data_IF_768092746918
#
_entry.id   IF_768092746918
#
_cell.length_a   1.000
_cell.length_b   1.000
_cell.length_c   1.000
_cell.angle_alpha   90.00
_cell.angle_beta   90.00
_cell.angle_gamma   90.00
#
_symmetry.space_group_name_H-M   'P 1'
#
loop_
_entity.id
_entity.type
_entity.pdbx_description
1 polymer ?
#
# COMPACT_ATOMS: atom_id res chain seq x y z
N UNK A 1 -18.15 -5.30 -44.34
CA UNK A 1 -19.05 -5.03 -45.32
C UNK A 1 -20.67 -4.75 -44.71
N UNK A 2 -21.73 -3.72 -45.49
CA UNK A 2 -22.85 -3.72 -45.24
C UNK A 2 -23.70 -4.59 -45.68
N UNK A 3 -24.44 -5.32 -44.23
CA UNK A 3 -25.37 -6.47 -44.91
C UNK A 3 -26.68 -5.83 -45.49
N UNK A 4 -27.36 -6.28 -46.58
CA UNK A 4 -28.12 -6.20 -47.07
C UNK A 4 -29.86 -6.30 -46.39
N UNK A 5 -30.66 -5.09 -46.07
CA UNK A 5 -32.22 -5.24 -46.04
C UNK A 5 -32.87 -6.15 -44.89
N UNK A 6 -31.73 -6.39 -44.26
CA UNK A 6 -32.14 -7.16 -42.45
C UNK A 6 -32.44 -5.78 -41.87
N UNK A 7 -33.61 -5.45 -40.78
CA UNK A 7 -34.28 -4.64 -39.71
C UNK A 7 -33.03 -4.73 -38.51
N UNK A 8 -32.29 -5.79 -38.47
CA UNK A 8 -31.56 -6.08 -37.25
C UNK A 8 -30.43 -6.99 -37.42
N UNK A 9 -28.94 -6.76 -36.93
CA UNK A 9 -27.88 -6.98 -37.00
C UNK A 9 -27.56 -8.85 -36.67
N UNK A 10 -27.33 -9.35 -37.24
CA UNK A 10 -27.05 -11.08 -37.10
C UNK A 10 -25.38 -11.28 -37.58
N UNK A 11 -24.43 -10.29 -37.28
CA UNK A 11 -22.83 -10.56 -37.46
C UNK A 11 -22.88 -11.75 -36.31
N UNK A 12 -21.67 -12.47 -36.31
CA UNK A 12 -21.38 -12.99 -34.74
C UNK A 12 -21.34 -12.00 -33.51
N UNK A 13 -20.68 -10.80 -33.92
CA UNK A 13 -20.63 -10.23 -32.54
C UNK A 13 -21.40 -9.94 -32.12
N UNK A 14 -23.34 -9.71 -33.02
CA UNK A 14 -23.98 -8.55 -32.88
C UNK A 14 -24.77 -9.69 -31.64
N UNK A 15 -24.51 -11.43 -32.17
CA UNK A 15 -25.47 -12.27 -31.47
C UNK A 15 -25.06 -12.67 -30.02
N UNK A 16 -23.55 -12.38 -29.87
CA UNK A 16 -22.94 -12.30 -28.81
C UNK A 16 -22.93 -11.51 -27.96
N UNK A 17 -22.95 -9.89 -28.25
CA UNK A 17 -22.83 -9.09 -27.56
C UNK A 17 -24.67 -8.72 -27.13
N UNK A 18 -25.63 -9.35 -28.06
CA UNK A 18 -26.86 -9.17 -27.45
C UNK A 18 -27.40 -10.17 -26.53
N UNK A 19 -26.76 -11.51 -26.59
CA UNK A 19 -26.86 -12.26 -25.70
C UNK A 19 -26.33 -12.07 -24.07
N UNK A 20 -25.24 -11.50 -24.44
CA UNK A 20 -24.76 -10.66 -22.78
C UNK A 20 -25.33 -9.73 -22.13
N UNK A 21 -25.65 -9.09 -23.31
CA UNK A 21 -27.09 -7.99 -22.85
C UNK A 21 -28.32 -9.07 -22.01
N UNK A 22 -28.30 -9.42 -22.85
CA UNK A 22 -29.71 -10.21 -22.46
C UNK A 22 -29.75 -11.00 -20.98
N UNK A 23 -28.45 -11.58 -20.92
CA UNK A 23 -28.57 -12.06 -19.98
C UNK A 23 -28.21 -11.53 -18.48
N UNK A 24 -27.42 -10.33 -18.68
CA UNK A 24 -27.33 -9.45 -17.58
C UNK A 24 -28.60 -8.65 -16.52
N UNK A 25 -29.93 -8.64 -18.12
CA UNK A 25 -30.96 -7.95 -17.63
C UNK A 25 -31.64 -8.58 -16.68
N UNK A 26 -32.26 -7.84 -15.97
CA UNK A 26 -33.91 -8.42 -15.00
C UNK A 26 -34.74 -7.07 -15.53
N UNK A 27 -35.74 -8.60 -16.95
CA UNK A 27 -36.69 -7.57 -17.33
C UNK A 27 -38.06 -7.46 -16.34
N UNK A 28 -37.59 -7.92 -15.27
CA UNK A 28 -39.16 -7.81 -14.18
C UNK A 28 -39.14 -6.64 -13.65
N UNK A 29 -37.70 -5.94 -13.65
CA UNK A 29 -38.03 -4.93 -13.29
C UNK A 29 -38.10 -3.49 -13.90
N UNK A 30 -38.33 -2.56 -13.46
CA UNK A 30 -38.92 -1.21 -13.87
C UNK A 30 -37.96 -0.29 -14.64
N UNK A 31 -37.27 -0.10 -15.92
CA UNK A 31 -36.34 0.71 -16.06
C UNK A 31 -36.35 1.92 -15.71
N UNK A 32 -36.97 2.50 -15.36
CA UNK A 32 -37.92 4.09 -14.90
C UNK A 32 -37.34 4.33 -13.39
N UNK A 33 -38.01 3.16 -12.57
CA UNK A 33 -37.85 3.24 -11.26
C UNK A 33 -36.29 2.75 -10.48
N UNK A 34 -35.94 1.64 -11.39
CA UNK A 34 -34.81 0.96 -10.89
C UNK A 34 -33.87 0.45 -12.19
N UNK A 35 -33.61 1.20 -12.56
CA UNK A 35 -32.44 1.17 -13.88
C UNK A 35 -31.10 0.08 -13.39
N UNK A 36 -30.93 0.48 -12.58
CA UNK A 36 -29.53 -0.85 -12.16
C UNK A 36 -29.73 -2.00 -11.98
N UNK A 37 -31.33 -2.24 -11.63
CA UNK A 37 -31.78 -3.62 -11.09
C UNK A 37 -32.38 -3.87 -12.46
N UNK A 38 -33.01 -3.09 -13.57
CA UNK A 38 -33.22 -3.91 -14.63
C UNK A 38 -32.02 -3.74 -15.35
N UNK A 39 -31.08 -3.46 -15.71
CA UNK A 39 -29.43 -3.60 -16.58
C UNK A 39 -28.95 -4.79 -15.24
N UNK A 40 -28.91 -4.94 -14.78
CA UNK A 40 -27.80 -5.82 -13.84
C UNK A 40 -28.41 -7.19 -12.78
N UNK A 41 -29.56 -6.83 -12.73
CA UNK A 41 -30.65 -8.04 -11.77
C UNK A 41 -30.16 -9.00 -12.60
N UNK A 42 -30.11 -9.54 -13.36
CA UNK A 42 -29.77 -10.90 -14.07
C UNK A 42 -28.18 -11.57 -14.00
N UNK A 43 -27.36 -10.44 -14.28
CA UNK A 43 -26.06 -10.70 -13.83
C UNK A 43 -25.52 -10.83 -12.49
N UNK A 44 -26.06 -10.41 -11.37
CA UNK A 44 -26.12 -10.21 -10.16
C UNK A 44 -26.73 -11.62 -9.40
N UNK A 45 -27.50 -11.79 -10.22
CA UNK A 45 -28.22 -13.71 -9.43
C UNK A 45 -26.99 -14.30 -9.37
N UNK A 46 -26.40 -14.37 -10.98
CA UNK A 46 -25.89 -15.08 -11.48
C UNK A 46 -24.05 -15.31 -10.80
N UNK A 47 -24.08 -14.19 -10.29
CA UNK A 47 -22.60 -13.75 -10.09
C UNK A 47 -22.23 -13.53 -8.95
N UNK A 48 -22.62 -14.34 -7.52
CA UNK A 48 -22.69 -14.34 -5.87
C UNK A 48 -20.84 -13.70 -5.61
N UNK A 49 -20.43 -13.39 -4.85
CA UNK A 49 -19.46 -12.31 -4.45
C UNK A 49 -18.73 -13.94 -4.43
N UNK A 50 -17.47 -14.20 -4.83
CA UNK A 50 -16.79 -15.51 -4.25
C UNK A 50 -16.26 -15.25 -2.75
N UNK A 51 -16.07 -16.66 -2.04
CA UNK A 51 -15.34 -16.34 -1.67
C UNK A 51 -13.93 -15.64 -0.90
N UNK A 52 -12.95 -15.58 -1.84
CA UNK A 52 -11.87 -15.08 -1.94
C UNK A 52 -12.07 -13.64 -2.40
N UNK A 53 -13.13 -13.41 -2.19
CA UNK A 53 -13.02 -11.84 -3.28
C UNK A 53 -14.11 -10.84 -2.16
N UNK A 54 -13.87 -9.64 -1.69
CA UNK A 54 -14.71 -8.58 -1.20
C UNK A 54 -15.62 -7.92 -2.29
N UNK A 55 -15.63 -7.93 -3.18
CA UNK A 55 -16.64 -7.09 -4.12
C UNK A 55 -15.93 -8.15 -5.32
N UNK A 56 -17.13 -8.09 -6.01
CA UNK A 56 -17.37 -8.65 -7.93
C UNK A 56 -18.24 -8.11 -8.64
N UNK A 57 -18.10 -7.81 -9.50
CA UNK A 57 -18.32 -6.78 -10.95
C UNK A 57 -17.91 -7.13 -12.53
N UNK A 58 -18.31 -6.70 -13.22
CA UNK A 58 -17.96 -7.29 -14.62
C UNK A 58 -16.23 -6.78 -14.90
N UNK A 59 -15.47 -5.89 -13.96
CA UNK A 59 -14.06 -5.63 -14.40
C UNK A 59 -13.50 -6.80 -13.44
N UNK A 60 -13.85 -6.83 -11.96
CA UNK A 60 -13.37 -7.71 -11.35
C UNK A 60 -13.07 -9.07 -11.96
N UNK A 61 -14.32 -9.33 -12.80
CA UNK A 61 -14.11 -10.53 -13.25
C UNK A 61 -13.15 -11.15 -14.76
N UNK A 62 -13.43 -9.54 -15.48
CA UNK A 62 -12.42 -9.97 -16.93
C UNK A 62 -11.11 -9.48 -16.06
N UNK A 63 -10.58 -8.62 -14.68
CA UNK A 63 -9.17 -8.80 -14.14
C UNK A 63 -8.82 -10.24 -13.77
N UNK A 64 -10.10 -11.05 -13.20
CA UNK A 64 -9.30 -12.77 -13.26
C UNK A 64 -9.31 -13.32 -14.40
N UNK A 65 -10.13 -13.30 -15.66
CA UNK A 65 -9.97 -13.64 -16.89
C UNK A 65 -8.21 -13.03 -17.41
N UNK A 66 -7.79 -11.90 -17.19
CA UNK A 66 -6.84 -11.59 -17.62
C UNK A 66 -5.70 -12.18 -16.77
N UNK A 67 -6.06 -12.38 -15.45
CA UNK A 67 -4.97 -13.20 -14.63
C UNK A 67 -4.41 -14.16 -14.83
N UNK A 68 -5.18 -14.68 -15.26
CA UNK A 68 -5.22 -16.11 -16.04
C UNK A 68 -3.91 -16.66 -16.81
N UNK A 69 -4.82 -15.58 -17.93
CA UNK A 69 -3.63 -15.72 -19.51
C UNK A 69 -2.71 -15.41 -18.93
N UNK A 70 -2.21 -14.45 -18.20
CA UNK A 70 -1.06 -13.59 -17.58
C UNK A 70 -0.13 -15.33 -16.94
N UNK A 71 -1.07 -15.88 -16.05
CA UNK A 71 -0.44 -16.59 -15.70
C UNK A 71 -0.20 -18.15 -16.61
N UNK A 72 -0.80 -18.33 -17.50
CA UNK A 72 -0.63 -19.07 -18.73
C UNK A 72 1.06 -18.76 -19.46
N UNK A 73 1.14 -17.29 -19.82
CA UNK A 73 1.97 -16.84 -20.08
C UNK A 73 3.08 -17.03 -19.63
N UNK A 74 3.19 -16.86 -18.12
CA UNK A 74 4.52 -16.79 -17.24
C UNK A 74 4.77 -18.28 -16.82
N UNK A 75 3.79 -18.92 -16.82
CA UNK A 75 3.99 -21.07 -16.96
C UNK A 75 4.94 -21.73 -18.15
N UNK A 76 4.20 -21.01 -19.24
CA UNK A 76 4.94 -21.35 -20.61
C UNK A 76 6.26 -21.72 -20.61
N UNK A 77 6.88 -22.61 -20.74
CA UNK A 77 8.45 -22.95 -20.83
C UNK A 77 9.13 -21.62 -22.03
N UNK A 78 10.39 -21.59 -21.07
CA UNK A 78 11.02 -20.31 -21.75
C UNK A 78 11.90 -20.88 -23.02
N UNK A 79 11.87 -20.13 -24.11
CA UNK A 79 12.77 -19.82 -25.35
C UNK A 79 13.97 -19.38 -25.02
N UNK A 80 15.52 -19.58 -25.46
CA UNK A 80 16.86 -19.43 -25.66
C UNK A 80 16.40 -17.48 -26.29
N UNK A 81 15.48 -17.48 -27.11
CA UNK A 81 15.06 -16.58 -27.73
C UNK A 81 14.26 -15.57 -26.92
N UNK A 82 14.04 -15.27 -26.31
CA UNK A 82 12.90 -14.36 -25.31
C UNK A 82 13.91 -13.39 -24.84
N UNK A 83 13.00 -12.04 -25.18
CA UNK A 83 13.56 -10.99 -24.79
C UNK A 83 13.73 -10.78 -22.80
N UNK A 84 15.06 -10.70 -22.96
CA UNK A 84 15.64 -10.28 -21.26
C UNK A 84 14.21 -10.23 -20.53
N UNK A 85 13.93 -8.99 -20.23
CA UNK A 85 12.71 -8.81 -19.22
C UNK A 85 11.69 -9.71 -19.43
N UNK A 86 11.26 -10.10 -20.57
CA UNK A 86 10.11 -11.57 -20.21
C UNK A 86 10.77 -12.74 -19.18
N UNK A 87 11.99 -13.06 -19.85
CA UNK A 87 12.50 -13.94 -18.60
C UNK A 87 12.72 -13.52 -17.28
N UNK A 88 13.57 -12.12 -17.18
CA UNK A 88 13.12 -11.72 -15.52
C UNK A 88 11.46 -12.06 -15.25
N UNK A 89 10.19 -11.68 -15.99
CA UNK A 89 9.19 -11.75 -15.18
C UNK A 89 9.17 -13.00 -15.14
N UNK A 90 9.38 -14.00 -15.57
CA UNK A 90 8.82 -15.62 -15.32
C UNK A 90 9.85 -15.89 -14.67
N UNK A 91 11.37 -15.69 -14.34
CA UNK A 91 12.01 -15.81 -12.88
C UNK A 91 11.65 -15.22 -11.75
N UNK A 92 11.11 -14.26 -11.99
CA UNK A 92 9.93 -13.69 -10.55
C UNK A 92 8.82 -14.31 -9.94
N UNK A 93 7.85 -14.85 -11.14
CA UNK A 93 6.93 -15.23 -11.17
C UNK A 93 7.55 -16.94 -10.38
N UNK A 94 8.18 -17.63 -10.73
CA UNK A 94 8.74 -18.91 -10.34
C UNK A 94 8.50 -18.79 -9.21
N UNK A 95 9.84 -17.55 -8.79
CA UNK A 95 10.50 -17.69 -7.22
C UNK A 95 9.45 -17.15 -6.33
N UNK A 96 8.03 -16.19 -6.49
CA UNK A 96 7.19 -16.23 -5.99
C UNK A 96 6.29 -17.29 -5.83
N UNK A 97 6.04 -18.58 -6.52
CA UNK A 97 5.14 -19.52 -5.91
C UNK A 97 5.97 -20.72 -5.46
N UNK A 98 7.47 -20.29 -5.40
CA UNK A 98 8.34 -21.37 -4.37
C UNK A 98 8.20 -21.41 -2.92
N UNK A 99 7.07 -21.74 -2.77
CA UNK A 99 6.37 -22.02 -1.14
C UNK A 99 7.51 -22.87 -0.09
N UNK A 100 8.26 -23.57 -0.54
CA UNK A 100 9.41 -24.30 -0.31
C UNK A 100 10.64 -23.88 0.39
N UNK A 101 10.89 -23.00 -0.29
CA UNK A 101 12.36 -21.77 -0.50
C UNK A 101 11.31 -20.88 0.48
N UNK A 102 10.44 -20.75 -0.12
CA UNK A 102 9.82 -19.52 0.99
C UNK A 102 9.80 -19.61 2.90
N UNK A 103 9.10 -20.98 2.79
CA UNK A 103 9.02 -21.65 4.18
C UNK A 103 10.56 -22.12 5.20
N UNK A 104 11.66 -22.29 4.33
CA UNK A 104 12.96 -22.87 4.26
C UNK A 104 13.85 -21.52 4.84
N UNK A 105 13.50 -20.46 4.31
CA UNK A 105 14.17 -19.05 4.47
C UNK A 105 13.44 -18.21 5.86
N UNK A 106 12.49 -18.87 6.15
CA UNK A 106 10.92 -17.88 7.03
C UNK A 106 11.48 -16.37 7.26
N UNK A 107 11.74 -16.30 8.53
CA UNK A 107 12.02 -14.75 8.46
C UNK A 107 13.39 -13.74 8.39
N UNK A 108 14.37 -14.57 8.16
CA UNK A 108 15.65 -14.64 7.85
C UNK A 108 16.14 -13.05 7.01
N UNK A 109 15.55 -13.01 5.62
CA UNK A 109 15.40 -11.90 4.52
C UNK A 109 14.48 -11.01 5.60
N UNK A 110 13.96 -10.79 6.29
CA UNK A 110 13.37 -9.46 6.72
C UNK A 110 14.23 -9.19 8.23
N UNK A 111 14.89 -9.80 8.66
CA UNK A 111 15.81 -9.52 9.63
C UNK A 111 17.20 -9.14 9.18
N UNK A 112 17.44 -9.84 8.09
CA UNK A 112 18.95 -9.33 7.55
C UNK A 112 18.81 -7.65 6.87
N UNK A 113 17.39 -7.25 6.73
CA UNK A 113 16.72 -6.21 6.34
C UNK A 113 16.90 -5.19 7.22
N UNK A 114 16.21 -5.97 8.24
CA UNK A 114 15.96 -4.75 9.68
C UNK A 114 17.54 -4.43 10.15
N UNK A 115 18.45 -5.29 9.91
CA UNK A 115 19.69 -4.84 10.67
C UNK A 115 20.29 -4.15 10.16
N UNK A 116 20.10 -4.00 8.44
CA UNK A 116 20.63 -2.95 7.46
C UNK A 116 20.19 -1.64 7.54
N UNK A 117 19.01 -1.68 8.45
CA UNK A 117 18.26 -0.23 8.79
C UNK A 117 18.72 0.06 10.13
N UNK A 118 19.79 -0.93 10.73
CA UNK A 118 19.95 -0.42 11.91
C UNK A 118 18.78 -0.94 13.32
N UNK A 119 17.48 -1.03 12.84
CA UNK A 119 16.44 -1.31 13.58
C UNK A 119 16.57 -2.92 14.50
N UNK A 120 16.32 -3.01 15.71
CA UNK A 120 16.33 -4.03 16.87
C UNK A 120 15.50 -5.48 15.79
N UNK A 121 16.03 -6.23 15.80
CA UNK A 121 15.66 -7.91 15.69
C UNK A 121 14.68 -8.58 16.57
N UNK A 122 14.12 -7.95 17.07
CA UNK A 122 13.51 -8.56 18.17
C UNK A 122 12.40 -7.95 19.06
N UNK A 123 12.17 -6.23 18.60
CA UNK A 123 10.94 -5.84 18.52
C UNK A 123 10.21 -6.16 20.08
N UNK A 124 10.78 -5.32 21.37
CA UNK A 124 9.81 -4.10 21.19
C UNK A 124 10.38 -2.93 22.08
N UNK A 125 10.49 -1.57 21.46
CA UNK A 125 10.59 -0.14 21.63
C UNK A 125 11.88 0.14 21.39
N UNK A 126 12.75 -0.23 20.66
CA UNK A 126 13.37 -0.19 19.60
C UNK A 126 14.70 1.12 20.19
N UNK A 127 16.04 0.81 20.33
CA UNK A 127 16.84 0.54 18.92
C UNK A 127 17.34 -0.61 19.87
N UNK A 128 18.47 -1.47 19.56
CA UNK A 128 19.80 -1.21 18.87
C UNK A 128 20.10 -3.15 17.92
N UNK A 129 21.24 -3.27 17.11
CA UNK A 129 22.60 -2.99 17.44
C UNK A 129 23.16 -1.15 16.71
N UNK A 130 23.45 -0.55 17.63
CA UNK A 130 24.95 0.03 17.05
C UNK A 130 25.85 -1.01 16.45
N UNK A 131 26.23 -1.21 15.35
CA UNK A 131 27.82 -1.21 15.00
C UNK A 131 28.61 -0.44 15.87
N UNK A 132 29.50 -0.73 17.07
CA UNK A 132 30.00 -0.12 17.43
C UNK A 132 30.64 0.79 16.40
N UNK A 133 31.10 1.81 15.85
CA UNK A 133 31.92 2.49 15.16
C UNK A 133 33.39 2.02 15.62
N UNK A 134 34.36 2.20 14.76
CA UNK A 134 35.81 1.64 14.99
C UNK A 134 36.08 2.72 16.02
N UNK A 135 36.13 3.91 16.82
CA UNK A 135 35.90 4.26 17.76
C UNK A 135 35.42 3.67 19.19
N UNK A 136 34.19 2.92 19.47
CA UNK A 136 33.86 2.53 20.58
C UNK A 136 32.85 3.12 20.94
N UNK A 137 32.06 4.21 19.87
CA UNK A 137 31.15 5.00 21.06
C UNK A 137 29.80 4.02 20.02
N UNK A 138 28.76 4.08 21.27
CA UNK A 138 27.65 3.65 20.84
C UNK A 138 26.49 4.70 20.53
N UNK A 139 26.29 5.10 18.70
CA UNK A 139 25.68 6.48 18.34
C UNK A 139 24.20 6.08 18.66
N UNK A 140 23.76 7.20 18.72
CA UNK A 140 22.30 7.11 19.87
C UNK A 140 21.04 6.89 18.14
N UNK A 141 20.34 6.55 18.36
CA UNK A 141 18.98 6.33 17.33
C UNK A 141 19.06 7.69 16.49
N UNK A 142 19.09 7.29 15.39
CA UNK A 142 18.56 8.55 14.25
C UNK A 142 18.03 8.07 12.95
N UNK A 143 16.76 8.13 13.56
CA UNK A 143 15.11 7.85 12.81
C UNK A 143 15.21 8.87 11.74
N UNK A 144 16.04 9.76 11.36
CA UNK A 144 16.41 10.48 9.90
C UNK A 144 16.99 9.83 9.36
N UNK A 145 18.25 9.20 9.69
CA UNK A 145 18.84 8.23 8.95
C UNK A 145 18.74 7.22 8.69
N UNK A 146 17.45 6.35 9.56
CA UNK A 146 16.68 5.03 9.40
C UNK A 146 15.86 5.72 8.44
N UNK A 147 15.00 6.36 8.10
CA UNK A 147 13.86 6.74 7.58
C UNK A 147 14.68 7.31 5.99
N UNK A 148 15.66 7.70 5.98
CA UNK A 148 16.47 7.99 5.08
C UNK A 148 17.06 6.99 4.09
N UNK A 149 17.85 5.34 4.78
CA UNK A 149 18.00 4.15 4.27
C UNK A 149 16.66 3.46 3.90
N UNK A 150 15.34 3.78 4.83
CA UNK A 150 14.22 2.98 4.41
C UNK A 150 13.73 3.39 3.34
N UNK A 151 13.37 4.60 2.75
CA UNK A 151 13.47 5.32 1.39
C UNK A 151 14.46 4.92 0.50
N UNK A 152 15.79 4.89 0.26
CA UNK A 152 16.85 4.72 -0.28
C UNK A 152 16.44 3.31 -0.78
N UNK A 153 16.18 2.39 0.05
CA UNK A 153 16.62 0.84 0.14
C UNK A 153 15.41 -0.08 -0.24
N UNK A 154 14.45 0.68 0.11
CA UNK A 154 12.94 0.03 0.70
C UNK A 154 11.61 0.33 -0.61
N UNK A 155 12.10 2.17 -1.08
CA UNK A 155 11.10 2.72 -1.58
C UNK A 155 10.06 3.47 -0.65
N UNK A 156 10.30 2.93 0.89
CA UNK A 156 9.40 3.07 2.06
C UNK A 156 9.47 4.20 2.71
N UNK A 157 8.51 5.51 2.58
CA UNK A 157 8.67 6.34 3.40
C UNK A 157 7.80 6.24 4.81
N UNK A 158 8.86 6.93 5.79
CA UNK A 158 8.75 6.98 7.30
C UNK A 158 8.63 8.33 7.72
N UNK A 159 6.82 8.85 8.01
CA UNK A 159 6.14 9.72 8.44
C UNK A 159 6.12 10.65 7.59
N UNK A 160 7.06 11.08 6.39
CA UNK A 160 6.71 11.88 5.54
C UNK A 160 7.30 11.32 4.10
N UNK A 161 6.63 11.70 3.08
CA UNK A 161 6.70 11.43 1.87
C UNK A 161 7.73 11.96 1.22
N UNK A 162 8.27 11.73 0.52
CA UNK A 162 9.70 12.48 -0.38
C UNK A 162 9.69 11.34 -1.67
N UNK A 163 9.79 12.20 -2.71
CA UNK A 163 9.52 12.09 -3.98
C UNK A 163 9.77 12.66 -5.18
N UNK A 164 9.87 12.56 -5.93
CA UNK A 164 10.11 12.95 -7.48
C UNK A 164 8.78 13.14 -8.37
N UNK A 165 8.71 14.32 -8.66
CA UNK A 165 7.42 14.26 -9.40
C UNK A 165 7.50 15.62 -10.54
N UNK A 166 6.67 15.49 -11.88
CA UNK A 166 6.63 16.59 -12.74
C UNK A 166 5.80 18.02 -11.64
N UNK A 167 5.91 19.60 -12.24
CA UNK A 167 5.85 20.02 -11.44
C UNK A 167 4.35 20.70 -12.40
N UNK A 168 3.38 20.14 -11.03
CA UNK A 168 2.22 20.71 -12.07
C UNK A 168 1.94 21.88 -12.64
N UNK A 169 2.73 22.85 -12.46
CA UNK A 169 2.61 24.10 -13.10
C UNK A 169 3.86 24.47 -14.42
N UNK A 170 4.98 23.48 -14.05
CA UNK A 170 5.17 23.32 -15.29
C UNK A 170 6.20 21.81 -15.71
N UNK A 171 5.65 21.09 -16.79
CA UNK A 171 5.78 19.41 -16.69
C UNK A 171 7.36 19.58 -17.48
N UNK A 172 7.83 20.66 -18.11
CA UNK A 172 8.95 20.88 -18.28
C UNK A 172 10.19 20.34 -17.47
N UNK A 173 9.74 20.47 -15.98
CA UNK A 173 10.77 20.22 -14.88
C UNK A 173 10.16 19.15 -13.82
N UNK A 174 11.28 18.63 -13.39
CA UNK A 174 10.76 17.41 -12.00
C UNK A 174 10.71 18.77 -10.65
N UNK A 175 10.25 18.34 -9.45
CA UNK A 175 10.09 18.62 -8.36
C UNK A 175 10.25 17.91 -7.25
N UNK A 176 11.14 17.89 -5.80
CA UNK A 176 10.75 17.49 -5.42
C UNK A 176 9.74 17.70 -4.38
N UNK A 177 8.59 16.48 -4.06
CA UNK A 177 7.49 17.12 -3.11
C UNK A 177 7.59 16.15 -1.96
N UNK A 178 7.35 17.14 -0.81
CA UNK A 178 6.95 16.69 0.49
C UNK A 178 5.54 16.25 0.66
N UNK A 179 5.13 15.25 1.25
CA UNK A 179 3.76 14.87 1.88
C UNK A 179 3.43 14.18 3.25
N UNK A 180 2.35 14.08 3.15
CA UNK A 180 1.66 13.27 4.18
C UNK A 180 1.61 12.00 4.22
N UNK A 181 1.79 10.98 4.59
CA UNK A 181 1.93 9.64 4.12
C UNK A 181 0.64 8.80 4.98
N UNK A 182 0.24 7.69 4.79
CA UNK A 182 -0.25 6.68 5.31
C UNK A 182 -0.66 6.45 6.99
N UNK A 183 -1.23 6.75 7.74
CA UNK A 183 -0.80 6.44 9.39
C UNK A 183 -0.86 4.92 9.61
N UNK A 184 -0.55 4.21 8.69
CA UNK A 184 0.01 3.17 9.32
C UNK A 184 -1.81 2.11 8.65
N UNK A 185 -2.44 2.62 9.69
CA UNK A 185 -4.09 2.33 9.23
C UNK A 185 -5.26 3.33 8.22
N UNK A 186 -6.35 2.87 8.36
CA UNK A 186 -7.53 3.81 7.46
C UNK A 186 -7.26 5.01 8.71
N UNK A 187 -7.14 6.04 8.33
CA UNK A 187 -7.41 7.39 8.87
C UNK A 187 -9.09 7.72 9.27
N UNK A 188 -9.92 7.04 8.60
CA UNK A 188 -11.59 7.20 8.49
C UNK A 188 -11.51 6.25 9.81
N UNK A 189 -10.91 4.99 10.17
CA UNK A 189 -11.48 4.10 11.07
C UNK A 189 -10.65 4.54 12.23
N UNK A 190 -9.25 5.45 12.54
CA UNK A 190 -8.98 5.56 13.68
C UNK A 190 -9.17 6.67 14.19
N UNK A 191 -10.11 7.41 13.15
CA UNK A 191 -10.87 8.98 13.52
C UNK A 191 -12.43 8.34 13.79
N UNK A 192 -12.94 7.56 13.54
CA UNK A 192 -13.94 7.22 14.18
C UNK A 192 -14.67 5.82 14.67
N UNK A 193 -13.95 5.23 16.01
CA UNK A 193 -13.91 4.07 16.59
C UNK A 193 -14.90 3.86 17.22
N UNK A 194 -16.02 5.01 17.81
CA UNK A 194 -17.16 4.28 17.68
C UNK A 194 -17.82 3.54 16.83
N UNK A 195 -17.99 3.25 15.68
CA UNK A 195 -18.08 3.01 14.23
C UNK A 195 -17.43 2.04 13.84
N UNK A 196 -15.83 2.05 13.90
CA UNK A 196 -15.13 0.86 13.28
C UNK A 196 -14.55 0.33 14.75
N UNK A 197 -14.73 0.10 15.34
CA UNK A 197 -14.17 -0.32 16.52
C UNK A 197 -13.81 -1.81 17.05
N UNK A 198 -14.51 -2.59 15.54
CA UNK A 198 -14.14 -4.25 15.24
C UNK A 198 -12.95 -4.32 14.75
N UNK A 199 -12.84 -3.40 13.64
CA UNK A 199 -11.75 -3.44 12.60
C UNK A 199 -10.25 -2.77 13.52
N UNK A 200 -10.60 -1.80 14.29
CA UNK A 200 -9.04 -1.48 15.02
C UNK A 200 -8.63 -2.33 15.68
N UNK A 201 -10.15 -3.24 16.52
CA UNK A 201 -9.45 -4.49 17.64
C UNK A 201 -8.71 -5.82 16.39
N UNK A 202 -8.80 -5.88 15.62
CA UNK A 202 -8.16 -7.29 14.65
C UNK A 202 -7.64 -6.59 14.39
N UNK A 203 -7.07 -4.82 13.90
CA UNK A 203 -5.67 -4.11 13.95
C UNK A 203 -4.51 -4.28 15.13
N UNK A 204 -5.58 -4.21 16.21
CA UNK A 204 -4.47 -4.29 17.58
C UNK A 204 -4.10 -5.76 17.69
N UNK A 205 -5.29 -6.59 17.23
CA UNK A 205 -4.67 -8.57 17.43
C UNK A 205 -3.48 -8.58 16.82
N UNK A 206 -3.73 -7.82 15.07
CA UNK A 206 -2.79 -8.39 14.13
C UNK A 206 -1.44 -7.56 14.62
N UNK A 207 -1.02 -6.64 15.25
CA UNK A 207 0.16 -6.11 15.56
C UNK A 207 0.56 -6.79 16.61
N UNK A 208 0.24 -7.08 17.74
CA UNK A 208 -0.06 -7.98 19.15
C UNK A 208 0.19 -9.13 18.33
N UNK A 209 -0.34 -9.85 17.34
CA UNK A 209 0.83 -11.00 16.99
C UNK A 209 1.80 -11.11 16.34
N UNK A 210 2.29 -10.00 15.35
CA UNK A 210 3.38 -9.67 14.52
C UNK A 210 4.30 -9.75 15.55
N UNK A 211 4.22 -9.08 16.87
CA UNK A 211 5.31 -8.57 17.85
C UNK A 211 5.48 -10.08 18.69
N UNK A 212 4.61 -10.86 18.70
CA UNK A 212 4.72 -12.22 19.33
C UNK A 212 5.65 -13.19 18.89
N UNK A 213 5.44 -13.26 17.09
CA UNK A 213 6.51 -13.84 16.55
C UNK A 213 7.79 -13.32 16.02
N UNK A 214 7.92 -11.88 16.42
CA UNK A 214 9.30 -11.64 16.62
C UNK A 214 9.78 -11.97 18.14
N UNK A 215 9.09 -12.00 18.92
CA UNK A 215 9.64 -12.24 20.32
C UNK A 215 10.20 -13.97 20.79
N UNK A 216 8.97 -14.40 19.98
CA UNK A 216 9.37 -15.90 19.93
C UNK A 216 10.68 -16.30 19.15
N UNK A 217 10.64 -16.11 18.07
CA UNK A 217 12.19 -15.99 17.26
C UNK A 217 13.00 -15.58 18.03
N UNK A 218 13.07 -14.49 18.10
CA UNK A 218 14.38 -13.66 19.38
C UNK A 218 14.42 -14.98 20.09
N UNK A 219 13.63 -15.96 21.20
CA UNK A 219 13.97 -16.26 22.22
C UNK A 219 14.22 -15.52 23.52
N UNK A 220 12.65 -14.20 23.34
CA UNK A 220 12.85 -13.24 24.46
C UNK A 220 11.75 -13.43 25.13
N UNK A 221 11.69 -13.52 26.61
CA UNK A 221 10.86 -13.67 27.48
C UNK A 221 9.93 -12.06 27.46
N UNK A 222 9.24 -11.58 26.86
CA UNK A 222 8.76 -10.96 27.54
C UNK A 222 8.15 -10.68 28.54
N UNK A 223 7.77 -9.07 29.42
CA UNK A 223 6.15 -9.80 30.52
C UNK A 223 5.12 -9.37 29.47
N UNK A 224 4.23 -10.34 30.30
CA UNK A 224 2.54 -10.31 29.99
C UNK A 224 2.20 -8.58 29.90
N UNK A 225 1.57 -8.72 28.30
CA UNK A 225 1.08 -7.49 27.69
C UNK A 225 2.41 -6.85 27.50
N UNK A 226 3.42 -6.86 27.06
CA UNK A 226 4.23 -5.90 26.37
C UNK A 226 3.91 -5.92 24.47
N UNK A 227 3.30 -6.82 24.01
CA UNK A 227 3.14 -6.84 22.56
C UNK A 227 1.87 -6.30 22.61
N UNK A 228 0.68 -6.22 23.49
CA UNK A 228 -0.50 -5.07 23.55
C UNK A 228 -0.43 -3.95 23.66
N UNK A 229 0.81 -3.45 24.96
CA UNK A 229 1.21 -2.41 25.08
C UNK A 229 1.49 -1.80 23.30
N UNK A 230 2.30 -2.40 23.17
CA UNK A 230 3.27 -2.20 21.67
C UNK A 230 2.26 -1.90 20.85
N UNK A 231 1.29 -2.60 20.46
CA UNK A 231 0.00 -2.85 19.46
C UNK A 231 -1.00 -1.24 20.00
N UNK A 232 -0.52 -1.01 21.31
CA UNK A 232 -1.55 0.06 21.85
C UNK A 232 -0.63 1.64 21.39
N UNK A 233 0.29 1.41 21.98
CA UNK A 233 1.19 2.75 21.54
C UNK A 233 1.25 2.96 19.99
N UNK A 234 1.52 1.85 18.97
CA UNK A 234 1.07 1.86 17.56
C UNK A 234 -0.09 2.65 17.42
N UNK A 235 -1.53 2.28 17.60
CA UNK A 235 -2.22 2.99 17.70
C UNK A 235 -2.49 4.31 17.40
N UNK A 236 -1.76 4.33 18.94
CA UNK A 236 -2.25 5.83 19.95
C UNK A 236 -1.60 6.72 18.81
N UNK A 237 0.06 6.39 18.74
CA UNK A 237 0.44 7.31 17.44
C UNK A 237 -0.05 7.47 15.99
N UNK A 238 -0.47 6.16 15.67
CA UNK A 238 -1.77 6.18 14.08
C UNK A 238 -2.49 7.32 14.16
N UNK A 239 -3.17 7.04 15.40
CA UNK A 239 -4.23 8.10 15.61
C UNK A 239 -4.24 9.60 15.77
N UNK A 240 -2.95 10.33 16.34
CA UNK A 240 -2.27 11.13 16.78
C UNK A 240 -1.88 11.91 15.32
N UNK A 241 -1.59 10.96 14.45
CA UNK A 241 -1.18 11.24 13.32
C UNK A 241 -2.23 11.02 12.53
N UNK A 242 -3.38 10.23 12.23
CA UNK A 242 -4.66 10.75 11.50
C UNK A 242 -4.95 12.08 11.71
N UNK A 243 -5.06 12.48 13.04
CA UNK A 243 -5.95 14.05 13.83
C UNK A 243 -5.17 15.16 13.03
N UNK A 244 -4.00 14.89 12.37
CA UNK A 244 -2.59 16.18 12.07
C UNK A 244 -2.64 16.14 10.44
N UNK A 245 -3.36 15.05 10.33
CA UNK A 245 -3.38 15.10 8.47
C UNK A 245 -4.83 15.68 7.68
N UNK A 246 -4.02 16.69 6.86
CA UNK A 246 -5.12 17.29 5.87
C UNK A 246 -6.07 16.10 5.56
N UNK A 247 -7.29 16.16 5.10
CA UNK A 247 -8.33 15.35 4.87
C UNK A 247 -8.62 15.26 3.83
N UNK A 248 -9.41 13.74 3.31
CA UNK A 248 -9.31 13.72 1.70
C UNK A 248 -10.00 14.50 0.98
N UNK A 249 -11.19 15.12 1.73
CA UNK A 249 -12.01 16.52 0.89
C UNK A 249 -11.54 17.59 0.87
N UNK A 250 -10.59 18.22 1.62
CA UNK A 250 -9.47 19.52 1.38
C UNK A 250 -8.35 18.90 0.39
N UNK A 251 -8.33 17.50 0.27
CA UNK A 251 -7.06 16.99 -0.68
C UNK A 251 -7.57 17.18 -2.23
N UNK A 252 -9.50 17.51 -2.37
CA UNK A 252 -9.41 17.61 -4.04
C UNK A 252 -9.63 19.09 -4.00
N UNK A 253 -8.55 19.82 -3.37
CA UNK A 253 -8.45 21.02 -4.12
C UNK A 253 -7.07 21.09 -4.13
N UNK A 254 -6.21 20.96 -5.52
CA UNK A 254 -4.98 21.10 -5.81
C UNK A 254 -4.92 22.26 -5.62
N UNK A 255 -5.48 23.30 -5.72
CA UNK A 255 -4.63 25.06 -5.56
C UNK A 255 -4.06 25.51 -4.08
N UNK A 256 -4.58 24.66 -3.01
CA UNK A 256 -4.80 24.73 -1.74
C UNK A 256 -3.74 23.78 -1.04
N UNK A 257 -2.82 22.64 -1.85
CA UNK A 257 -1.80 21.50 -1.82
C UNK A 257 -0.54 21.99 -2.03
N UNK A 258 -0.43 23.07 -3.17
CA UNK A 258 0.90 23.14 -3.96
C UNK A 258 1.42 24.38 -3.42
N UNK A 259 2.84 24.46 -2.35
CA UNK A 259 3.22 25.13 -1.79
C UNK A 259 5.22 24.84 -2.16
N UNK A 260 5.12 26.08 -3.66
CA UNK A 260 6.56 26.03 -3.55
C UNK A 260 7.32 26.67 -2.45
N UNK A 261 8.20 26.06 -1.90
CA UNK A 261 9.34 26.92 -1.12
C UNK A 261 10.80 26.11 -1.50
N UNK A 262 11.54 26.72 -0.99
CA UNK A 262 13.09 26.57 -0.67
C UNK A 262 13.11 25.57 0.89
N UNK A 263 14.16 24.73 0.49
CA UNK A 263 14.36 24.23 1.79
C UNK A 263 14.72 24.57 3.06
N UNK A 264 15.69 26.02 2.94
CA UNK A 264 15.31 27.18 4.07
C UNK A 264 14.09 27.50 4.19
N UNK A 265 13.40 27.99 3.83
CA UNK A 265 12.04 28.55 3.70
C UNK A 265 11.39 27.31 4.71
N UNK A 266 11.02 25.71 4.59
CA UNK A 266 10.58 24.68 4.58
C UNK A 266 10.97 24.35 6.28
N UNK A 267 12.58 24.55 6.41
CA UNK A 267 13.55 24.85 7.75
C UNK A 267 12.97 25.38 8.43
N UNK A 268 12.78 26.87 8.14
CA UNK A 268 12.32 28.16 8.66
C UNK A 268 10.77 27.98 9.16
N UNK A 269 9.76 27.12 8.32
CA UNK A 269 8.57 26.96 8.87
C UNK A 269 8.35 25.59 10.16
N UNK A 270 9.09 24.76 9.49
CA UNK A 270 9.06 23.86 10.67
C UNK A 270 9.44 24.64 12.27
N UNK A 271 10.89 25.40 11.98
CA UNK A 271 11.35 25.48 13.27
C UNK A 271 10.74 26.59 14.19
N UNK A 272 10.12 27.33 13.32
CA UNK A 272 8.95 28.22 14.09
C UNK A 272 8.05 27.96 14.65
N UNK A 273 7.66 26.77 14.94
CA UNK A 273 6.26 26.38 15.54
C UNK A 273 6.98 25.39 16.87
N UNK A 274 6.94 25.86 18.00
CA UNK A 274 7.33 25.77 18.97
C UNK A 274 6.93 24.17 19.45
N UNK A 275 7.54 23.37 18.39
CA UNK A 275 7.72 21.79 19.14
C UNK A 275 9.27 22.14 19.58
N UNK A 276 8.67 21.56 21.29
CA UNK A 276 10.07 21.48 22.46
C UNK A 276 11.53 21.36 22.16
N UNK A 277 12.05 21.64 22.56
CA UNK A 277 14.02 21.81 22.37
C UNK A 277 14.50 20.40 21.34
N UNK A 278 13.77 19.19 21.18
CA UNK A 278 14.28 18.34 20.77
C UNK A 278 13.38 17.50 19.51
N UNK A 279 12.75 18.35 18.77
CA UNK A 279 11.88 18.39 17.52
C UNK A 279 11.96 19.47 16.52
N UNK A 280 13.70 19.80 16.51
CA UNK A 280 14.11 20.59 15.33
C UNK A 280 14.43 19.67 13.80
N UNK A 281 13.57 19.80 12.85
CA UNK A 281 14.39 19.03 11.81
C UNK A 281 15.58 19.67 11.26
N UNK A 282 16.45 19.39 12.17
CA UNK A 282 18.32 20.38 11.92
C UNK A 282 18.95 19.96 11.21
N UNK A 283 18.15 18.49 10.00
CA UNK A 283 19.19 18.08 9.27
C UNK A 283 19.05 18.43 7.26
N UNK A 284 18.20 19.05 7.34
CA UNK A 284 17.93 19.83 5.75
C UNK A 284 19.28 20.48 5.38
N UNK A 285 20.25 21.49 6.87
CA UNK A 285 20.88 22.20 6.27
C UNK A 285 22.19 21.72 5.75
N UNK A 286 22.16 20.54 5.50
CA UNK A 286 23.53 19.34 4.43
C UNK A 286 22.64 19.11 3.40
N UNK A 287 21.46 19.87 2.57
CA UNK A 287 21.26 19.46 0.83
C UNK A 287 21.57 20.55 0.84
N UNK A 288 22.71 21.44 0.55
CA UNK A 288 23.24 22.35 -0.60
C UNK A 288 24.34 21.64 -1.63
#
# INVERSE_FOLDING_TARGET
ERDTGADYCLTEACVKTAARILDSLDTTAQPCEDFYQFACGGWLRRNPIPESQTSWDQFRSLREHLLRDLRDILEEGSSADEPGPVKQAKALYRTCLDTAELERLGLEPLIATLEKLNLSTALPGLPSSVDEDDDGSSGEFDWLYTAARAQRMLGHSVLLGFWVNEDVRNTSRNLMVVDQISPGFSERYLLDPERFGGELAEYRRYITDVVRVFLHRANQTAPNGTAENFAADVLRFSTQLAGIMTTAEQRRDVKSQFHEMTLDQLQEHTDADGLGSGAKVSSLRHFQ
#
